data_IF_028051588372
#
_entry.id   IF_028051588372
#
_cell.length_a   1.000
_cell.length_b   1.000
_cell.length_c   1.000
_cell.angle_alpha   90.00
_cell.angle_beta   90.00
_cell.angle_gamma   90.00
#
_symmetry.space_group_name_H-M   'P 1'
#
loop_
_entity.id
_entity.type
_entity.pdbx_description
1 polymer ?
#
# COMPACT_ATOMS: atom_id res chain seq x y z
N UNK A 1 17.32 -54.36 32.68
CA UNK A 1 17.29 -54.63 31.50
C UNK A 1 15.66 -54.74 30.84
N UNK A 2 14.77 -55.06 31.65
CA UNK A 2 13.28 -54.73 31.23
C UNK A 2 13.27 -53.01 31.04
N UNK A 3 13.45 -52.37 31.96
CA UNK A 3 13.36 -50.66 31.54
C UNK A 3 13.90 -50.04 30.87
N UNK A 4 15.09 -50.92 30.53
CA UNK A 4 15.86 -49.69 29.65
C UNK A 4 15.20 -49.66 27.97
N UNK A 5 14.60 -51.16 27.57
CA UNK A 5 13.49 -51.28 26.73
C UNK A 5 13.00 -50.29 26.62
N UNK A 6 11.97 -49.81 27.85
CA UNK A 6 10.70 -48.99 27.83
C UNK A 6 11.39 -46.99 27.20
N UNK A 7 12.33 -47.35 28.35
CA UNK A 7 12.92 -45.47 27.90
C UNK A 7 13.58 -45.24 26.17
N UNK A 8 13.86 -46.26 25.65
CA UNK A 8 14.40 -46.27 24.40
C UNK A 8 13.27 -46.40 23.21
N UNK A 9 12.30 -47.14 23.29
CA UNK A 9 10.52 -46.32 22.67
C UNK A 9 10.11 -45.62 22.80
N UNK A 10 10.20 -44.99 24.30
CA UNK A 10 9.66 -43.93 24.64
C UNK A 10 10.50 -42.38 23.93
N UNK A 11 12.14 -42.49 23.42
CA UNK A 11 12.41 -41.47 23.17
C UNK A 11 12.47 -41.49 21.86
N UNK A 12 12.07 -42.80 21.31
CA UNK A 12 12.04 -43.01 19.45
C UNK A 12 10.48 -42.91 18.76
N UNK A 13 9.44 -42.97 20.15
CA UNK A 13 8.10 -42.25 19.88
C UNK A 13 7.90 -40.27 20.06
N UNK A 14 8.85 -40.22 20.91
CA UNK A 14 8.82 -38.42 21.12
C UNK A 14 9.40 -37.94 19.80
N UNK A 15 10.81 -38.68 19.25
CA UNK A 15 11.32 -37.89 18.36
C UNK A 15 10.17 -38.14 16.92
N UNK A 16 9.64 -39.42 16.74
CA UNK A 16 8.82 -39.39 15.27
C UNK A 16 7.59 -38.18 15.59
N UNK A 17 6.96 -38.13 16.91
CA UNK A 17 5.56 -37.74 17.74
C UNK A 17 5.95 -36.22 16.90
N UNK A 18 7.55 -35.04 17.48
CA UNK A 18 7.64 -34.03 17.34
C UNK A 18 7.90 -34.19 16.04
N UNK A 19 8.57 -34.54 14.63
CA UNK A 19 8.88 -35.09 13.79
C UNK A 19 7.37 -34.36 12.82
N UNK A 20 5.97 -35.48 13.07
CA UNK A 20 5.26 -35.13 12.57
C UNK A 20 4.27 -34.05 13.05
N UNK A 21 4.47 -33.74 14.15
CA UNK A 21 3.82 -32.51 14.88
C UNK A 21 4.27 -31.40 13.97
N UNK A 22 5.46 -31.00 13.60
CA UNK A 22 5.82 -29.89 13.07
C UNK A 22 5.09 -29.74 11.66
N UNK A 23 4.35 -31.09 11.05
CA UNK A 23 3.46 -30.27 9.46
C UNK A 23 2.40 -29.95 10.14
N UNK A 24 1.98 -30.12 11.26
CA UNK A 24 0.52 -29.49 11.68
C UNK A 24 0.77 -27.96 12.17
N UNK A 25 1.49 -27.12 12.31
CA UNK A 25 2.11 -26.26 11.93
C UNK A 25 1.05 -25.32 10.66
N UNK A 26 -0.22 -24.78 10.87
CA UNK A 26 -0.35 -23.83 9.39
C UNK A 26 0.67 -22.85 9.24
N UNK A 27 1.84 -23.51 8.84
CA UNK A 27 2.80 -22.40 8.44
C UNK A 27 2.01 -22.63 6.75
N UNK A 28 1.50 -21.18 6.52
CA UNK A 28 1.57 -21.03 5.46
C UNK A 28 2.77 -20.79 4.87
N UNK A 29 3.27 -21.80 3.94
CA UNK A 29 4.76 -21.37 3.72
C UNK A 29 5.45 -20.09 3.02
N UNK A 30 5.87 -19.62 3.69
CA UNK A 30 6.58 -17.73 3.15
C UNK A 30 6.52 -18.51 1.76
N UNK A 31 5.63 -17.92 0.44
CA UNK A 31 5.96 -17.81 -0.45
C UNK A 31 7.36 -17.35 -0.57
N UNK A 32 8.13 -17.82 -2.08
CA UNK A 32 9.24 -17.50 -2.22
C UNK A 32 9.21 -16.03 -2.47
N UNK A 33 10.75 -15.15 -1.55
CA UNK A 33 10.50 -13.58 -1.98
C UNK A 33 9.97 -13.23 -2.85
N UNK A 34 11.00 -13.48 -4.38
CA UNK A 34 9.80 -13.38 -5.37
C UNK A 34 8.53 -13.50 -6.15
N UNK A 35 8.38 -14.43 -5.94
CA UNK A 35 6.80 -14.60 -6.22
C UNK A 35 5.64 -13.78 -5.33
N UNK A 36 6.56 -12.99 -4.30
CA UNK A 36 5.44 -12.41 -3.48
C UNK A 36 5.64 -11.01 -3.54
N UNK A 37 7.00 -10.55 -4.02
CA UNK A 37 7.25 -9.12 -4.89
C UNK A 37 6.31 -8.87 -6.06
N UNK A 38 6.49 -10.23 -6.94
CA UNK A 38 5.49 -9.89 -8.14
C UNK A 38 4.12 -9.41 -7.68
N UNK A 39 3.41 -9.87 -6.87
CA UNK A 39 1.98 -10.15 -6.42
C UNK A 39 1.88 -9.09 -5.73
N UNK A 40 3.20 -8.16 -5.06
CA UNK A 40 2.80 -6.67 -4.45
C UNK A 40 3.06 -5.75 -5.53
N UNK A 41 4.03 -6.03 -6.98
CA UNK A 41 4.21 -5.26 -8.04
C UNK A 41 2.95 -5.07 -8.83
N UNK A 42 2.17 -6.24 -9.08
CA UNK A 42 0.53 -6.37 -9.83
C UNK A 42 -0.23 -5.28 -9.12
N UNK A 43 -0.53 -5.84 -7.56
CA UNK A 43 -1.47 -5.01 -6.71
C UNK A 43 -1.41 -3.35 -7.04
N UNK A 44 0.25 -3.31 -6.35
CA UNK A 44 0.34 -1.88 -6.75
C UNK A 44 0.63 -1.01 -8.02
N UNK A 45 0.28 -1.28 -9.17
CA UNK A 45 0.25 -1.22 -10.62
C UNK A 45 -1.26 -0.72 -10.95
N UNK A 46 -2.10 -1.46 -10.01
CA UNK A 46 -3.77 -1.07 -10.25
C UNK A 46 -4.04 -0.15 -9.11
N UNK A 47 -3.23 0.38 -8.20
CA UNK A 47 -3.21 1.37 -7.87
C UNK A 47 -3.08 2.96 -8.10
N UNK A 48 -1.67 2.30 -8.47
CA UNK A 48 -1.02 3.80 -9.07
C UNK A 48 -1.59 4.51 -10.42
N UNK A 49 -1.99 3.08 -11.11
CA UNK A 49 -2.84 3.18 -12.51
C UNK A 49 -4.58 4.52 -12.19
N UNK A 50 -4.74 4.16 -10.78
CA UNK A 50 -6.22 4.78 -10.94
C UNK A 50 -5.66 6.23 -10.54
N UNK A 51 -4.48 6.24 -9.43
CA UNK A 51 -3.95 7.21 -8.64
C UNK A 51 -3.45 8.44 -10.14
N UNK A 52 -2.67 7.85 -11.01
CA UNK A 52 -2.39 8.51 -12.09
C UNK A 52 -3.34 9.09 -13.56
N UNK A 53 -4.78 8.68 -13.18
CA UNK A 53 -5.88 8.98 -13.57
C UNK A 53 -6.28 10.21 -12.81
N UNK A 54 -6.43 9.90 -11.90
CA UNK A 54 -6.86 11.08 -10.75
C UNK A 54 -5.68 12.29 -11.08
N UNK A 55 -4.70 12.26 -11.37
CA UNK A 55 -3.77 13.58 -10.78
C UNK A 55 -4.24 14.06 -12.58
N UNK A 56 -4.12 12.98 -13.35
CA UNK A 56 -4.45 14.29 -14.93
C UNK A 56 -5.88 14.76 -15.10
N UNK A 57 -7.13 13.79 -14.34
CA UNK A 57 -8.04 14.54 -14.12
C UNK A 57 -7.86 16.39 -13.18
N UNK A 58 -7.61 16.04 -12.33
CA UNK A 58 -6.97 17.73 -11.56
C UNK A 58 -6.31 18.59 -12.80
N UNK A 59 -5.47 18.02 -13.42
CA UNK A 59 -4.87 18.96 -13.68
C UNK A 59 -4.64 19.71 -15.00
N UNK A 60 -5.99 18.63 -15.87
CA UNK A 60 -7.33 19.51 -16.77
C UNK A 60 -8.30 19.78 -16.15
N UNK A 61 -9.06 19.87 -15.13
CA UNK A 61 -9.78 20.44 -14.28
C UNK A 61 -8.95 21.88 -14.01
N UNK A 62 -7.67 22.28 -13.52
CA UNK A 62 -7.16 23.21 -12.98
C UNK A 62 -6.86 24.50 -14.51
N UNK A 63 -6.85 23.28 -15.54
CA UNK A 63 -6.18 24.07 -16.42
C UNK A 63 -7.59 25.24 -16.96
N UNK A 64 -8.74 24.32 -16.90
CA UNK A 64 -10.04 24.82 -17.37
C UNK A 64 -10.25 26.27 -16.58
N UNK A 65 -10.37 25.93 -15.25
CA UNK A 65 -10.93 26.45 -13.89
C UNK A 65 -9.91 28.16 -13.52
N UNK A 66 -8.56 27.67 -14.18
CA UNK A 66 -7.31 28.43 -13.29
C UNK A 66 -6.83 27.71 -11.94
N UNK A 67 -7.79 27.45 -11.42
CA UNK A 67 -7.52 27.22 -9.85
C UNK A 67 -8.26 25.84 -8.75
N UNK A 68 -7.69 25.39 -7.94
CA UNK A 68 -8.11 24.13 -7.41
C UNK A 68 -7.76 24.23 -6.32
N UNK A 69 -8.99 24.26 -5.55
CA UNK A 69 -8.84 23.86 -3.80
C UNK A 69 -8.71 22.13 -3.25
N UNK A 70 -8.53 22.06 -2.17
CA UNK A 70 -7.92 20.69 -1.22
C UNK A 70 -9.96 19.84 -1.52
N UNK A 71 -10.44 21.41 -0.72
CA UNK A 71 -12.30 20.60 -0.77
C UNK A 71 -12.83 20.37 -2.11
N UNK A 72 -12.29 21.10 -3.09
CA UNK A 72 -12.99 20.56 -4.49
C UNK A 72 -12.36 19.15 -4.77
N UNK A 73 -11.09 19.08 -4.26
CA UNK A 73 -10.52 17.29 -5.04
C UNK A 73 -11.55 16.40 -4.33
N UNK A 74 -11.37 16.47 -3.29
CA UNK A 74 -12.68 16.24 -2.20
C UNK A 74 -14.03 15.22 -2.31
N UNK A 75 -14.28 16.47 -3.22
CA UNK A 75 -15.65 16.45 -4.00
C UNK A 75 -15.61 15.56 -5.03
N UNK A 76 -14.89 15.81 -5.66
CA UNK A 76 -15.00 15.37 -6.79
C UNK A 76 -14.42 13.98 -6.95
N UNK A 77 -13.63 13.12 -6.21
CA UNK A 77 -13.23 11.77 -5.99
C UNK A 77 -14.04 11.16 -4.89
N UNK A 78 -14.46 12.08 -4.26
CA UNK A 78 -14.81 11.55 -2.92
C UNK A 78 -13.80 10.93 -1.90
N UNK A 79 -12.68 11.23 -1.97
CA UNK A 79 -11.64 11.01 -0.94
C UNK A 79 -11.46 12.21 0.24
N UNK A 80 -10.63 11.87 1.18
CA UNK A 80 -10.68 12.16 2.69
C UNK A 80 -9.62 13.30 2.15
N UNK A 81 -9.55 14.63 2.85
CA UNK A 81 -8.64 15.90 3.15
C UNK A 81 -7.45 15.23 2.60
N UNK A 82 -6.52 14.10 3.48
CA UNK A 82 -5.04 14.02 3.33
C UNK A 82 -4.85 13.19 1.84
N UNK A 83 -6.62 12.80 1.55
CA UNK A 83 -5.84 12.20 0.51
C UNK A 83 -5.87 12.98 -0.64
N UNK A 84 -6.52 14.04 -0.78
CA UNK A 84 -6.69 15.11 -1.76
C UNK A 84 -5.48 16.10 -1.55
N UNK A 85 -4.70 16.31 -0.85
CA UNK A 85 -3.33 16.96 0.01
C UNK A 85 -2.47 16.01 -0.66
N UNK A 86 -2.26 14.60 -0.88
CA UNK A 86 -1.50 13.80 -1.25
C UNK A 86 -1.26 13.88 -3.11
N UNK A 87 -2.45 14.07 -3.77
CA UNK A 87 -2.64 14.03 -4.95
C UNK A 87 -2.12 15.65 -5.47
N UNK A 88 -2.62 16.68 -4.80
CA UNK A 88 -2.09 17.80 -4.80
C UNK A 88 -0.58 18.01 -4.91
N UNK A 89 0.33 17.72 -3.79
CA UNK A 89 1.51 17.71 -3.40
C UNK A 89 2.16 16.88 -4.50
N UNK A 90 2.13 15.66 -5.01
CA UNK A 90 2.21 14.66 -6.14
C UNK A 90 2.69 15.83 -7.35
N UNK A 91 1.58 16.58 -7.39
CA UNK A 91 1.57 17.28 -8.70
C UNK A 91 2.56 18.44 -8.66
N UNK A 92 2.73 19.29 -7.59
CA UNK A 92 3.00 20.27 -7.28
C UNK A 92 5.13 19.60 -7.24
N UNK A 93 5.01 18.71 -6.63
CA UNK A 93 6.55 18.17 -6.96
C UNK A 93 6.67 17.65 -8.33
N UNK A 94 5.95 17.16 -8.98
CA UNK A 94 6.10 16.76 -10.58
C UNK A 94 5.79 18.72 -11.45
N UNK A 95 5.58 19.73 -10.86
CA UNK A 95 5.36 20.78 -11.17
C UNK A 95 4.64 21.30 -12.19
N UNK A 96 3.89 20.86 -12.02
CA UNK A 96 2.58 20.85 -12.74
C UNK A 96 1.45 21.81 -12.29
N UNK A 97 1.97 21.73 -10.94
CA UNK A 97 0.57 22.55 -10.16
C UNK A 97 1.75 23.85 -9.21
N UNK A 98 1.28 25.18 -8.62
CA UNK A 98 1.71 25.74 -7.88
C UNK A 98 1.22 26.13 -6.76
N UNK A 99 1.30 25.65 -5.40
CA UNK A 99 0.56 25.99 -4.24
C UNK A 99 0.61 27.99 -3.88
N UNK A 100 -0.64 28.40 -3.98
CA UNK A 100 -0.67 29.74 -3.95
C UNK A 100 -1.35 29.69 -2.78
N UNK A 101 -0.41 30.76 -1.29
CA UNK A 101 -0.90 30.81 -0.31
C UNK A 101 0.13 29.70 0.61
N UNK A 102 0.44 30.25 2.00
CA UNK A 102 1.08 29.60 2.60
C UNK A 102 0.77 28.27 3.51
N UNK A 103 -0.48 28.66 4.46
CA UNK A 103 -0.99 28.01 5.04
C UNK A 103 -2.51 28.48 5.51
N UNK A 104 -3.21 27.13 6.04
CA UNK A 104 -4.92 27.62 5.85
C UNK A 104 -6.15 27.55 4.71
N UNK A 105 -7.13 28.52 4.91
CA UNK A 105 -8.73 28.16 4.53
C UNK A 105 -8.09 29.04 3.02
N UNK A 106 -7.06 29.84 2.85
CA UNK A 106 -6.81 30.63 1.97
C UNK A 106 -5.76 29.75 0.73
N UNK A 107 -5.31 28.54 1.04
CA UNK A 107 -4.51 28.01 0.49
C UNK A 107 -5.27 27.33 -1.06
N UNK A 108 -5.09 27.46 -2.08
CA UNK A 108 -4.99 26.83 -3.54
C UNK A 108 -4.44 26.63 -4.34
N UNK A 109 -4.36 25.55 -5.64
CA UNK A 109 -3.24 25.36 -6.13
C UNK A 109 -3.66 26.29 -7.93
N UNK A 110 -2.46 26.69 -9.10
CA UNK A 110 -3.10 26.91 -9.91
C UNK A 110 -1.73 26.01 -10.70
N UNK A 111 -2.20 26.09 -11.99
CA UNK A 111 -1.76 25.63 -12.94
C UNK A 111 -0.41 26.14 -13.42
N UNK A 112 0.86 25.69 -13.34
CA UNK A 112 2.07 26.25 -13.85
C UNK A 112 2.29 26.29 -14.78
N UNK A 113 2.73 27.21 -15.41
CA UNK A 113 2.65 27.49 -16.98
C UNK A 113 3.88 26.61 -17.33
#
# INVERSE_FOLDING_TARGET
>A
MKYLIYIVVGMTAYYFGRKLATKRTCSALPKPRKEMNELRKSANKARTDKVKVREEMIEEYTRHKGKITNDEVERMFCVSDSTASNYLNDLEEKGKLKQVGEKGRGVHYTSKP
#
